data_IF_853191941224
#
_entry.id   IF_853191941224
#
_cell.length_a   1.000
_cell.length_b   1.000
_cell.length_c   1.000
_cell.angle_alpha   90.00
_cell.angle_beta   90.00
_cell.angle_gamma   90.00
#
_symmetry.space_group_name_H-M   'P 1'
#
loop_
_entity.id
_entity.type
_entity.pdbx_description
1 polymer ?
#
# COMPACT_ATOMS: atom_id res chain seq x y z
N UNK A 1 27.63 -0.80 7.05
CA UNK A 1 26.35 -0.23 7.39
C UNK A 1 26.63 -0.28 8.92
N UNK A 2 25.66 1.24 9.20
CA UNK A 2 25.75 1.62 10.99
C UNK A 2 24.19 1.08 11.24
N UNK A 3 23.92 0.51 12.20
CA UNK A 3 22.57 -0.35 12.82
C UNK A 3 21.63 1.06 12.69
N UNK A 4 21.70 2.18 12.82
CA UNK A 4 21.29 3.43 12.93
C UNK A 4 20.48 3.55 11.11
N UNK A 5 21.36 3.18 10.17
CA UNK A 5 21.32 3.55 8.71
C UNK A 5 20.20 2.22 8.20
N UNK A 6 20.40 1.00 9.05
CA UNK A 6 19.51 0.22 8.46
C UNK A 6 18.16 0.27 9.03
N UNK A 7 18.30 0.76 10.18
CA UNK A 7 16.50 0.67 10.79
C UNK A 7 15.99 1.81 9.95
N UNK A 8 16.96 3.17 9.63
CA UNK A 8 16.35 4.06 8.66
C UNK A 8 15.52 4.24 7.41
N UNK A 9 16.25 2.72 6.88
CA UNK A 9 16.14 2.48 5.55
C UNK A 9 14.35 1.33 5.60
N UNK A 10 14.67 1.15 6.51
CA UNK A 10 13.61 0.18 6.88
C UNK A 10 12.18 0.66 7.41
N UNK A 11 12.18 1.74 8.16
CA UNK A 11 10.94 2.56 8.24
C UNK A 11 10.93 3.19 7.11
N UNK A 12 11.73 3.94 6.25
CA UNK A 12 11.72 4.50 4.78
C UNK A 12 10.71 3.64 3.80
N UNK A 13 11.08 2.25 3.94
CA UNK A 13 10.64 0.86 3.26
C UNK A 13 9.51 0.85 3.71
N UNK A 14 8.93 0.89 4.33
CA UNK A 14 7.22 0.29 5.07
C UNK A 14 6.54 1.81 5.13
N UNK A 15 7.17 2.88 4.93
CA UNK A 15 6.13 4.25 5.09
C UNK A 15 5.96 4.14 3.28
N UNK A 16 6.59 3.34 2.64
CA UNK A 16 6.33 3.45 0.82
C UNK A 16 6.10 2.85 0.84
N UNK A 17 5.70 1.45 1.70
CA UNK A 17 4.17 0.77 1.47
C UNK A 17 2.77 1.05 2.00
N UNK A 18 3.11 1.66 3.03
CA UNK A 18 1.60 2.11 4.06
C UNK A 18 0.85 3.56 3.24
N UNK A 19 1.66 4.53 2.54
CA UNK A 19 1.04 5.49 2.46
C UNK A 19 0.32 4.88 1.27
N UNK A 20 0.56 4.92 -0.08
CA UNK A 20 -0.31 3.94 -0.97
C UNK A 20 -2.10 3.45 -0.85
N UNK A 21 -1.46 3.03 0.44
CA UNK A 21 -2.74 1.81 0.88
C UNK A 21 -3.32 2.84 2.11
N UNK A 22 -3.28 3.81 2.71
CA UNK A 22 -3.71 5.04 3.17
C UNK A 22 -4.67 5.81 2.16
N UNK A 23 -4.29 6.29 0.70
CA UNK A 23 -4.23 7.10 -0.06
C UNK A 23 -5.22 6.20 -0.86
N UNK A 24 -5.64 5.16 -0.97
CA UNK A 24 -6.34 3.92 -1.76
C UNK A 24 -7.53 4.03 -0.65
N UNK A 25 -7.19 4.01 0.68
CA UNK A 25 -8.60 3.65 1.40
C UNK A 25 -9.02 5.23 2.03
N UNK A 26 -8.23 6.32 1.36
CA UNK A 26 -9.22 7.59 1.55
C UNK A 26 -10.05 8.05 0.38
N UNK A 27 -9.37 7.25 -0.84
CA UNK A 27 -10.36 7.81 -2.04
C UNK A 27 -12.07 6.44 -1.63
N UNK A 28 -11.55 5.65 -1.08
CA UNK A 28 -13.09 4.54 -1.17
C UNK A 28 -13.56 5.05 -0.37
N UNK A 29 -12.98 5.40 1.07
CA UNK A 29 -13.87 6.23 1.86
C UNK A 29 -14.43 7.66 1.30
N UNK A 30 -13.77 8.32 0.84
CA UNK A 30 -14.60 9.62 0.05
C UNK A 30 -15.53 8.75 -1.03
N UNK A 31 -15.64 8.03 -1.63
CA UNK A 31 -16.63 7.75 -2.45
C UNK A 31 -17.87 7.04 -1.93
N UNK A 32 -17.23 6.08 -0.49
CA UNK A 32 -18.23 5.89 0.53
C UNK A 32 -19.62 6.91 0.41
N UNK A 33 -19.11 8.07 0.82
CA UNK A 33 -20.11 9.42 1.18
C UNK A 33 -20.57 10.46 -0.03
N UNK A 34 -19.61 10.69 -1.33
CA UNK A 34 -19.82 11.30 -2.18
C UNK A 34 -20.35 10.33 -3.81
N UNK A 35 -20.32 8.77 -3.43
CA UNK A 35 -20.82 7.96 -4.62
C UNK A 35 -19.81 7.87 -5.43
N UNK A 36 -19.86 6.63 -6.05
CA UNK A 36 -19.07 6.26 -7.25
C UNK A 36 -19.85 5.71 -8.05
N UNK A 37 -18.80 6.42 -9.81
CA UNK A 37 -19.53 6.01 -11.03
C UNK A 37 -18.45 4.81 -11.51
N UNK A 38 -19.40 4.37 -12.83
CA UNK A 38 -18.84 3.65 -13.61
C UNK A 38 -18.26 3.92 -14.99
N UNK A 39 -17.14 4.30 -14.48
CA UNK A 39 -16.34 5.11 -15.70
C UNK A 39 -17.25 6.49 -16.77
N UNK A 40 -16.45 7.32 -17.28
CA UNK A 40 -17.03 8.41 -17.70
C UNK A 40 -18.27 8.78 -17.72
N UNK A 41 -18.86 9.38 -16.18
CA UNK A 41 -19.81 9.86 -15.64
C UNK A 41 -21.08 8.80 -16.56
N UNK A 42 -21.17 7.80 -17.31
CA UNK A 42 -22.02 7.02 -17.53
C UNK A 42 -22.55 5.83 -16.44
N UNK A 43 -24.02 5.67 -15.93
CA UNK A 43 -24.08 4.65 -15.00
C UNK A 43 -24.61 5.80 -13.65
N UNK A 44 -25.29 4.53 -13.07
CA UNK A 44 -25.90 4.64 -11.48
C UNK A 44 -24.94 5.39 -10.79
N UNK A 45 -25.11 6.01 -9.68
CA UNK A 45 -24.45 6.49 -8.64
C UNK A 45 -24.26 5.79 -7.41
N UNK A 46 -23.09 5.01 -6.67
CA UNK A 46 -23.25 3.69 -6.23
C UNK A 46 -22.70 4.34 -5.22
N UNK A 47 -23.59 4.49 -4.06
CA UNK A 47 -23.38 5.13 -2.04
C UNK A 47 -23.01 4.10 -1.36
N UNK A 48 -22.32 3.77 -0.68
CA UNK A 48 -22.37 3.16 0.89
C UNK A 48 -21.00 2.25 0.70
N UNK A 49 -21.65 0.99 1.07
CA UNK A 49 -20.23 -0.04 0.87
C UNK A 49 -20.24 -0.50 -0.60
N UNK A 50 -21.56 0.05 -1.30
CA UNK A 50 -21.12 -0.47 -2.96
C UNK A 50 -20.46 0.44 -3.60
N UNK A 51 -20.53 1.80 -3.22
CA UNK A 51 -19.37 3.04 -3.90
C UNK A 51 -18.03 2.78 -3.25
N UNK A 52 -17.41 2.06 -2.04
CA UNK A 52 -16.43 1.83 -1.60
C UNK A 52 -15.78 1.00 -2.67
N UNK A 53 -16.67 -0.08 -2.30
CA UNK A 53 -16.04 -1.49 -2.79
C UNK A 53 -16.13 -1.39 -4.61
N UNK A 54 -16.67 -0.66 -5.20
CA UNK A 54 -16.60 -0.51 -6.70
C UNK A 54 -15.20 0.52 -6.91
N UNK A 55 -15.35 1.70 -6.28
CA UNK A 55 -14.03 2.44 -6.41
C UNK A 55 -12.71 1.48 -5.82
N UNK A 56 -12.82 0.54 -5.16
CA UNK A 56 -11.73 0.35 -4.56
C UNK A 56 -11.21 -0.99 -6.20
N UNK A 57 -12.20 -1.30 -6.41
CA UNK A 57 -12.08 -2.70 -8.03
C UNK A 57 -11.73 -1.67 -8.92
N UNK A 58 -12.02 -0.70 -8.99
CA UNK A 58 -11.72 0.51 -10.17
C UNK A 58 -10.39 0.84 -9.86
N UNK A 59 -9.96 1.13 -9.02
CA UNK A 59 -8.38 1.29 -8.50
C UNK A 59 -7.46 0.13 -8.80
N UNK A 60 -7.89 -0.84 -8.27
CA UNK A 60 -7.20 -1.79 -9.35
C UNK A 60 -6.95 -2.60 -10.12
N UNK A 61 -7.79 -2.67 -11.02
CA UNK A 61 -7.90 -2.81 -12.06
C UNK A 61 -6.97 -1.73 -13.25
N UNK A 62 -8.20 -0.08 -12.95
CA UNK A 62 -6.87 0.76 -13.59
C UNK A 62 -5.49 1.03 -13.00
N UNK A 63 -5.20 0.70 -12.28
CA UNK A 63 -3.79 0.93 -11.77
C UNK A 63 -3.42 -0.35 -11.02
N UNK A 64 -3.43 -1.34 -11.75
CA UNK A 64 -3.20 -2.95 -11.86
C UNK A 64 -1.33 -2.65 -11.66
N UNK A 65 -0.85 -1.63 -12.93
CA UNK A 65 0.78 -1.61 -12.80
C UNK A 65 0.93 -1.34 -11.53
N UNK A 66 0.66 -0.19 -11.13
CA UNK A 66 0.73 0.41 -9.85
C UNK A 66 0.70 -0.66 -8.51
N UNK A 67 -0.10 -1.90 -8.53
CA UNK A 67 -0.68 -2.85 -7.60
C UNK A 67 0.75 -3.66 -7.72
N UNK A 68 1.24 -3.87 -9.07
CA UNK A 68 2.59 -4.88 -9.46
C UNK A 68 3.64 -4.32 -8.50
N UNK A 69 4.32 -2.93 -8.77
CA UNK A 69 5.01 -2.50 -8.34
C UNK A 69 5.06 -2.23 -6.97
N UNK A 70 3.74 -1.89 -6.24
CA UNK A 70 3.73 -2.37 -4.62
C UNK A 70 4.05 -3.45 -4.35
N UNK A 71 3.25 -4.71 -4.67
CA UNK A 71 3.31 -5.75 -4.21
C UNK A 71 4.90 -6.36 -4.02
N UNK A 72 5.70 -5.57 -5.32
CA UNK A 72 6.91 -6.33 -5.43
C UNK A 72 7.70 -5.16 -4.05
N UNK A 73 7.62 -4.53 -3.84
CA UNK A 73 8.36 -3.31 -2.82
C UNK A 73 7.47 -3.98 -1.28
N UNK A 74 6.71 -4.29 -1.19
CA UNK A 74 5.69 -4.79 -0.09
C UNK A 74 6.97 -6.38 0.14
N UNK A 75 7.22 -7.04 -1.18
CA UNK A 75 8.13 -8.33 -0.80
C UNK A 75 9.18 -7.59 -0.56
N UNK A 76 10.26 -6.56 -1.35
CA UNK A 76 11.40 -5.83 -0.95
C UNK A 76 11.79 -5.81 0.67
N UNK A 77 10.65 -5.00 1.25
CA UNK A 77 10.62 -4.65 2.17
C UNK A 77 10.44 -5.68 3.52
N UNK A 78 10.05 -6.66 2.80
CA UNK A 78 9.79 -8.12 3.83
C UNK A 78 10.93 -8.62 3.82
N UNK A 79 11.29 -8.64 2.84
CA UNK A 79 12.80 -9.68 2.82
C UNK A 79 14.17 -8.67 3.60
N UNK A 80 13.82 -7.38 3.42
CA UNK A 80 14.96 -6.64 3.87
C UNK A 80 14.89 -6.58 5.47
N UNK A 81 13.52 -6.60 5.71
CA UNK A 81 13.13 -6.30 7.45
C UNK A 81 13.36 -7.15 7.93
N UNK A 82 13.08 -9.01 7.37
CA UNK A 82 13.57 -10.72 7.88
C UNK A 82 15.42 -10.34 8.17
N UNK A 83 16.24 -9.83 6.82
CA UNK A 83 17.26 -10.00 6.70
C UNK A 83 18.17 -8.85 8.02
N UNK A 84 17.42 -7.74 8.55
CA UNK A 84 18.00 -6.97 9.68
C UNK A 84 17.69 -7.40 10.61
N UNK A 85 16.84 -8.33 11.08
CA UNK A 85 16.48 -9.28 12.06
C UNK A 85 17.68 -10.13 12.25
N UNK A 86 18.05 -10.97 11.05
CA UNK A 86 19.09 -12.06 11.20
C UNK A 86 20.41 -11.58 11.26
N UNK A 87 20.75 -10.49 11.06
CA UNK A 87 22.45 -9.88 11.08
C UNK A 87 22.42 -8.75 12.08
N UNK A 88 21.63 -8.17 12.54
CA UNK A 88 21.05 -7.61 14.49
C UNK A 88 21.63 -8.87 15.52
N UNK A 89 20.80 -10.14 15.20
CA UNK A 89 20.72 -10.96 16.30
C UNK A 89 22.35 -11.50 15.91
N UNK A 90 22.49 -11.99 15.29
CA UNK A 90 24.24 -12.06 14.57
C UNK A 90 25.22 -11.10 15.58
N UNK A 91 25.04 -9.91 15.71
CA UNK A 91 26.21 -8.98 15.76
C UNK A 91 25.81 -8.77 17.65
N UNK A 92 24.67 -8.99 18.28
CA UNK A 92 24.51 -9.58 19.08
C UNK A 92 25.14 -10.56 20.14
N UNK A 93 25.51 -11.53 19.32
CA UNK A 93 26.03 -13.38 20.08
C UNK A 93 27.93 -12.85 19.90
N UNK A 94 28.18 -12.18 19.45
CA UNK A 94 29.52 -11.87 19.41
C UNK A 94 29.67 -11.12 20.40
#
# INVERSE_FOLDING_TARGET
MNKKTLIAIDIFLWSAVILPIIKLFMICAKAYYSGAKPSFNEGPVYYGMEGFKMMFWMMMFYGFSYVIVWVLVFLVTVFFTIYMILRIKKQNRL
#
